data_IF_657406358793
#
_entry.id   IF_657406358793
#
_cell.length_a   1.000
_cell.length_b   1.000
_cell.length_c   1.000
_cell.angle_alpha   90.00
_cell.angle_beta   90.00
_cell.angle_gamma   90.00
#
_symmetry.space_group_name_H-M   'P 1'
#
loop_
_entity.id
_entity.type
_entity.pdbx_description
1 polymer ?
#
# COMPACT_ATOMS: atom_id res chain seq x y z
N UNK A 1 -9.57 -28.10 -15.22
CA UNK A 1 -8.57 -29.11 -15.26
C UNK A 1 -8.78 -30.49 -14.75
N UNK A 2 -8.10 -31.21 -15.29
CA UNK A 2 -8.12 -32.76 -15.18
C UNK A 2 -6.74 -33.25 -14.89
N UNK A 3 -6.06 -32.90 -14.07
CA UNK A 3 -5.01 -33.20 -13.41
C UNK A 3 -5.35 -34.45 -12.39
N UNK A 4 -3.82 -34.90 -11.93
CA UNK A 4 -3.88 -36.07 -10.52
C UNK A 4 -3.12 -35.51 -9.62
N UNK A 5 -3.53 -35.45 -8.41
CA UNK A 5 -2.50 -35.11 -7.37
C UNK A 5 -1.13 -35.11 -7.31
N UNK A 6 -0.88 -36.26 -7.74
CA UNK A 6 0.81 -36.46 -8.29
C UNK A 6 1.13 -35.85 -9.23
N UNK A 7 0.77 -35.56 -10.44
CA UNK A 7 1.16 -34.62 -11.67
C UNK A 7 0.99 -33.10 -11.11
N UNK A 8 -0.21 -32.73 -10.06
CA UNK A 8 -0.14 -31.26 -10.07
C UNK A 8 0.85 -31.13 -9.07
N UNK A 9 1.19 -32.01 -8.06
CA UNK A 9 2.41 -31.49 -7.03
C UNK A 9 3.97 -31.15 -8.01
N UNK A 10 3.96 -32.39 -8.86
CA UNK A 10 4.88 -32.06 -9.79
C UNK A 10 5.51 -31.04 -10.52
N UNK A 11 4.26 -30.91 -11.09
CA UNK A 11 4.32 -29.80 -11.87
C UNK A 11 4.28 -28.25 -10.95
N UNK A 12 4.12 -28.64 -9.81
CA UNK A 12 3.97 -27.03 -8.95
C UNK A 12 5.61 -27.20 -8.21
N UNK A 13 6.28 -28.59 -8.16
CA UNK A 13 7.26 -28.14 -7.25
C UNK A 13 6.95 -28.94 -6.06
N UNK A 14 5.93 -29.25 -5.45
CA UNK A 14 5.83 -29.80 -4.07
C UNK A 14 5.79 -30.73 -4.17
N UNK A 15 5.55 -31.34 -2.96
CA UNK A 15 5.42 -32.98 -1.94
C UNK A 15 3.62 -32.92 -2.67
N UNK A 16 3.32 -34.27 -3.15
CA UNK A 16 1.81 -34.86 -2.98
C UNK A 16 1.20 -34.81 -2.07
N UNK A 17 1.59 -34.92 -0.82
CA UNK A 17 1.24 -34.51 0.74
C UNK A 17 0.34 -33.35 1.04
N UNK A 18 1.56 -32.73 0.02
CA UNK A 18 1.84 -30.67 0.43
C UNK A 18 0.01 -30.44 -0.79
N UNK A 19 -0.39 -31.09 -1.49
CA UNK A 19 -1.47 -30.89 -2.45
C UNK A 19 -2.64 -31.56 -1.81
N UNK A 20 -2.51 -32.97 -0.84
CA UNK A 20 -3.73 -32.96 0.14
C UNK A 20 -4.23 -32.59 1.16
N UNK A 21 -3.01 -31.70 1.86
CA UNK A 21 -3.34 -30.56 2.46
C UNK A 21 -3.61 -29.91 2.47
N UNK A 22 -3.27 -29.12 1.31
CA UNK A 22 -4.47 -28.13 0.39
C UNK A 22 -5.46 -28.23 0.32
N UNK A 23 -5.80 -29.51 -0.34
CA UNK A 23 -7.66 -29.65 -0.45
C UNK A 23 -8.30 -30.01 0.87
N UNK A 24 -7.48 -30.78 2.14
CA UNK A 24 -8.24 -30.52 2.70
C UNK A 24 -8.67 -29.31 4.14
N UNK A 25 -7.72 -28.38 3.66
CA UNK A 25 -8.07 -26.81 3.90
C UNK A 25 -7.34 -26.89 5.92
N UNK A 26 -6.04 -27.85 5.63
CA UNK A 26 -5.36 -27.81 7.00
C UNK A 26 -4.50 -26.29 7.05
N UNK A 27 -4.12 -25.86 8.06
CA UNK A 27 -3.81 -24.45 8.64
C UNK A 27 -2.50 -23.86 8.40
N UNK A 28 -1.25 -25.10 8.35
CA UNK A 28 0.01 -24.89 8.27
C UNK A 28 0.59 -24.62 6.91
N UNK A 29 -0.18 -24.47 5.71
CA UNK A 29 0.89 -24.16 4.48
C UNK A 29 1.65 -22.89 4.28
N UNK A 30 2.67 -23.13 3.92
CA UNK A 30 3.32 -21.96 3.10
C UNK A 30 2.82 -21.38 2.45
N UNK A 31 2.88 -19.88 2.19
CA UNK A 31 2.29 -18.90 1.18
C UNK A 31 3.10 -19.78 -0.55
N UNK A 32 4.08 -19.58 0.08
CA UNK A 32 4.52 -20.10 -1.77
C UNK A 32 4.39 -21.07 -1.90
N UNK A 33 4.09 -22.02 -1.14
CA UNK A 33 3.48 -23.92 -1.68
C UNK A 33 1.87 -23.78 -2.67
N UNK A 34 1.36 -22.67 -1.60
CA UNK A 34 -0.22 -22.47 -2.50
C UNK A 34 -0.02 -21.62 -3.85
N UNK A 35 0.97 -20.70 -3.87
CA UNK A 35 1.29 -19.28 -5.03
C UNK A 35 1.31 -20.43 -5.79
N UNK A 36 2.28 -21.47 -6.27
CA UNK A 36 2.93 -22.56 -6.81
C UNK A 36 1.78 -23.30 -7.82
N UNK A 37 0.65 -23.70 -6.84
CA UNK A 37 -0.19 -25.07 -7.25
C UNK A 37 -1.68 -24.14 -8.03
N UNK A 38 -1.63 -22.50 -7.45
CA UNK A 38 -2.67 -21.82 -7.92
C UNK A 38 -1.94 -21.47 -9.25
N UNK A 39 -0.62 -21.15 -9.57
CA UNK A 39 0.37 -20.91 -11.29
C UNK A 39 -0.40 -22.17 -11.91
N UNK A 40 0.02 -23.03 -11.48
CA UNK A 40 -0.20 -24.58 -12.47
C UNK A 40 -1.58 -24.54 -12.81
N UNK A 41 -2.43 -24.36 -11.90
CA UNK A 41 -4.08 -24.11 -11.96
C UNK A 41 -5.03 -23.61 -12.65
N UNK A 42 -3.62 -22.08 -13.33
CA UNK A 42 -4.50 -20.66 -14.15
C UNK A 42 -5.15 -20.28 -13.18
N UNK A 43 -5.13 -20.04 -11.69
CA UNK A 43 -5.90 -19.16 -10.82
C UNK A 43 -5.21 -17.92 -10.01
N UNK A 44 -4.21 -17.68 -10.39
CA UNK A 44 -3.19 -16.93 -9.80
C UNK A 44 -3.88 -15.53 -10.12
N UNK A 45 -4.38 -15.66 -11.15
CA UNK A 45 -4.71 -14.01 -11.13
C UNK A 45 -5.79 -13.69 -10.27
N UNK A 46 -6.71 -14.84 -9.74
CA UNK A 46 -7.97 -14.13 -8.97
C UNK A 46 -7.33 -13.66 -7.78
N UNK A 47 -5.99 -13.80 -7.35
CA UNK A 47 -5.67 -12.93 -6.38
C UNK A 47 -4.91 -11.39 -6.31
N UNK A 48 -5.58 -10.58 -7.55
CA UNK A 48 -5.92 -9.62 -8.04
C UNK A 48 -6.84 -8.77 -7.25
N UNK A 49 -7.75 -9.67 -7.56
CA UNK A 49 -9.24 -9.31 -6.53
C UNK A 49 -8.80 -9.36 -5.06
N UNK A 50 -7.62 -9.44 -4.52
CA UNK A 50 -7.47 -9.14 -2.98
C UNK A 50 -6.60 -7.89 -2.79
N UNK A 51 -6.23 -7.47 -3.63
CA UNK A 51 -5.52 -5.98 -3.78
C UNK A 51 -6.80 -5.02 -4.20
N UNK A 52 -6.80 -4.07 -3.35
CA UNK A 52 -7.56 -3.01 -2.97
C UNK A 52 -7.37 -1.59 -4.59
N UNK A 53 -8.52 -1.54 -5.28
CA UNK A 53 -8.26 -0.45 -6.17
C UNK A 53 -6.58 0.56 -5.46
N UNK A 54 -6.11 1.20 -6.26
CA UNK A 54 -5.19 2.57 -5.63
C UNK A 54 -6.23 3.61 -5.44
N UNK A 55 -6.40 4.34 -3.82
CA UNK A 55 -6.68 5.38 -3.40
C UNK A 55 -5.98 6.55 -4.70
N UNK A 56 -6.62 7.77 -4.00
CA UNK A 56 -6.22 9.10 -5.15
C UNK A 56 -4.71 9.39 -4.11
N UNK A 57 -3.53 9.83 -5.10
CA UNK A 57 -2.54 10.15 -5.09
C UNK A 57 -2.19 11.55 -3.81
N UNK A 58 -1.36 11.93 -3.41
CA UNK A 58 -1.32 12.59 -2.23
C UNK A 58 -1.38 13.58 -3.37
N UNK A 59 -0.91 13.92 -4.41
CA UNK A 59 -0.67 15.49 -5.48
C UNK A 59 -2.44 15.44 -5.97
N UNK A 60 -2.90 14.09 -6.21
CA UNK A 60 -4.48 14.66 -6.61
C UNK A 60 -5.28 14.94 -5.25
N UNK A 61 -5.01 14.67 -4.31
CA UNK A 61 -5.91 15.10 -2.95
C UNK A 61 -5.59 16.12 -3.17
N UNK A 62 -3.88 17.37 -3.28
CA UNK A 62 -4.03 18.42 -2.97
C UNK A 62 -4.77 19.40 -3.91
N UNK A 63 -4.61 18.69 -5.58
CA UNK A 63 -5.96 19.11 -6.51
C UNK A 63 -7.10 19.33 -6.42
N UNK A 64 -7.56 18.38 -5.57
CA UNK A 64 -8.96 17.81 -5.07
C UNK A 64 -9.35 19.14 -3.87
N UNK A 65 -7.87 19.67 -3.27
CA UNK A 65 -8.79 20.22 -1.98
C UNK A 65 -9.18 21.89 -2.52
N UNK A 66 -9.07 22.17 -3.53
CA UNK A 66 -9.70 23.08 -4.21
C UNK A 66 -9.08 24.48 -3.86
N UNK A 67 -9.58 25.63 -4.03
CA UNK A 67 -8.53 26.79 -3.69
C UNK A 67 -8.56 26.90 -1.93
N UNK A 68 -8.17 26.86 -1.51
CA UNK A 68 -8.39 27.70 0.20
C UNK A 68 -7.72 29.13 0.04
N UNK A 69 -9.02 29.39 0.75
CA UNK A 69 -8.86 30.95 1.32
C UNK A 69 -7.78 31.34 1.53
N UNK A 70 -7.08 32.04 1.01
CA UNK A 70 -6.18 32.89 2.01
C UNK A 70 -6.41 33.75 2.99
N UNK A 71 -6.20 33.99 3.96
CA UNK A 71 -6.22 35.31 4.26
C UNK A 71 -5.02 36.25 3.90
N UNK A 72 -6.33 37.77 3.51
CA UNK A 72 -5.86 39.05 2.70
C UNK A 72 -4.64 39.11 3.95
N UNK A 73 -3.65 39.40 3.85
CA UNK A 73 -2.56 40.09 4.48
C UNK A 73 -2.73 41.64 4.41
N UNK A 74 -3.08 42.33 5.35
CA UNK A 74 -2.52 43.93 4.99
C UNK A 74 -1.01 43.80 4.79
N UNK A 75 -0.77 44.91 3.77
CA UNK A 75 0.61 45.32 3.52
C UNK A 75 1.35 45.63 4.45
N UNK A 76 2.51 44.90 5.18
CA UNK A 76 2.92 45.62 6.65
C UNK A 76 3.38 47.38 5.51
N UNK A 77 3.04 48.19 6.27
CA UNK A 77 3.21 49.97 6.28
C UNK A 77 5.00 49.88 6.05
N UNK A 78 5.78 49.84 5.51
CA UNK A 78 7.27 50.04 5.27
C UNK A 78 7.47 50.64 6.72
N UNK A 79 8.45 49.71 7.56
CA UNK A 79 9.03 49.80 9.14
C UNK A 79 9.74 51.04 9.27
N UNK A 80 9.08 52.17 9.61
CA UNK A 80 9.31 53.44 9.57
C UNK A 80 10.28 52.66 10.99
N UNK A 81 11.76 53.57 10.88
CA UNK A 81 13.08 52.68 11.41
C UNK A 81 12.71 52.92 12.99
N UNK A 82 12.70 51.11 13.07
CA UNK A 82 12.50 51.00 14.56
C UNK A 82 13.76 51.17 14.99
N UNK A 83 13.97 52.56 16.42
CA UNK A 83 15.03 52.68 16.75
C UNK A 83 15.25 51.38 17.67
N UNK A 84 17.03 50.86 17.81
CA UNK A 84 17.10 50.06 18.35
C UNK A 84 16.27 49.20 19.61
N UNK A 85 15.88 48.38 19.17
CA UNK A 85 15.38 47.64 20.80
C UNK A 85 16.37 47.35 21.71
N UNK A 86 16.11 47.26 22.35
CA UNK A 86 17.31 47.17 23.68
C UNK A 86 16.22 46.74 24.97
N UNK A 87 16.87 45.48 25.30
CA UNK A 87 16.18 44.82 26.57
C UNK A 87 16.72 45.58 27.58
N UNK A 88 16.09 45.83 28.88
CA UNK A 88 16.41 46.42 30.27
C UNK A 88 17.97 45.57 30.68
N UNK A 89 18.95 47.36 31.08
CA UNK A 89 20.01 46.97 31.75
C UNK A 89 19.73 48.46 32.12
N UNK A 90 18.97 48.93 33.18
CA UNK A 90 19.39 49.97 34.18
C UNK A 90 19.29 49.64 35.47
N UNK A 91 20.45 49.48 36.80
CA UNK A 91 20.19 48.78 37.84
C UNK A 91 19.11 49.45 38.68
#
# INVERSE_FOLDING_TARGET
RNLTQATLAEEAGVSRSTVERLESGVVALQLSGFLRVCRVLDLIDGLNLLVPEPGPSPVDLLKLKGRKRQRASMRKAAAGKAGPWTWGDAK
#
